data_IF_254871653300
#
_entry.id   IF_254871653300
#
_cell.length_a   1.000
_cell.length_b   1.000
_cell.length_c   1.000
_cell.angle_alpha   90.00
_cell.angle_beta   90.00
_cell.angle_gamma   90.00
#
_symmetry.space_group_name_H-M   'P 1'
#
loop_
_entity.id
_entity.type
_entity.pdbx_description
1 polymer ?
#
# COMPACT_ATOMS: atom_id res chain seq x y z
N UNK A 1 -0.59 14.20 22.55
CA UNK A 1 0.41 14.82 21.65
C UNK A 1 1.31 13.73 20.74
N UNK A 2 1.03 12.24 20.73
CA UNK A 2 1.65 11.12 20.60
C UNK A 2 0.70 10.74 19.23
N UNK A 3 -0.28 10.65 19.04
CA UNK A 3 -0.83 10.11 18.46
C UNK A 3 -0.60 11.26 17.00
N UNK A 4 -0.73 12.14 17.20
CA UNK A 4 -0.29 12.45 15.45
C UNK A 4 1.03 12.47 15.24
N UNK A 5 2.31 12.51 15.84
CA UNK A 5 3.59 12.18 15.65
C UNK A 5 3.68 10.92 15.10
N UNK A 6 2.56 10.10 15.59
CA UNK A 6 3.26 8.17 15.15
C UNK A 6 2.33 8.17 13.41
N UNK A 7 1.24 9.05 13.35
CA UNK A 7 0.82 9.52 12.17
C UNK A 7 1.51 9.84 10.91
N UNK A 8 2.57 11.01 11.48
CA UNK A 8 3.54 11.72 10.52
C UNK A 8 4.28 10.48 10.03
N UNK A 9 4.87 10.18 11.33
CA UNK A 9 6.12 8.94 10.95
C UNK A 9 5.43 7.43 10.22
N UNK A 10 4.09 7.11 10.52
CA UNK A 10 3.87 6.34 10.02
C UNK A 10 3.42 6.60 7.94
N UNK A 11 3.05 7.96 7.42
CA UNK A 11 3.12 8.41 6.63
C UNK A 11 4.40 8.30 6.05
N UNK A 12 5.54 8.71 6.76
CA UNK A 12 6.54 8.64 6.09
C UNK A 12 7.45 7.46 5.99
N UNK A 13 7.45 6.40 6.76
CA UNK A 13 7.97 5.03 6.74
C UNK A 13 6.79 4.31 5.35
N UNK A 14 5.70 4.46 4.80
CA UNK A 14 5.01 3.99 4.04
C UNK A 14 5.70 4.54 2.88
N UNK A 15 5.72 5.94 2.77
CA UNK A 15 6.11 7.16 1.53
C UNK A 15 7.88 6.23 1.36
N UNK A 16 8.07 5.92 2.26
CA UNK A 16 9.57 5.61 1.82
C UNK A 16 9.16 4.35 1.46
N UNK A 17 8.46 3.61 1.86
CA UNK A 17 8.46 2.00 0.94
C UNK A 17 7.40 2.13 -0.07
N UNK A 18 7.03 2.95 -0.58
CA UNK A 18 6.76 3.21 -2.40
C UNK A 18 7.49 3.66 -2.99
N UNK A 19 8.24 4.69 -2.48
CA UNK A 19 9.68 5.16 -3.28
C UNK A 19 10.90 4.18 -3.30
N UNK A 20 11.07 3.22 -2.56
CA UNK A 20 11.64 2.08 -2.73
C UNK A 20 10.93 1.21 -3.71
N UNK A 21 9.91 0.74 -3.81
CA UNK A 21 9.05 0.10 -4.97
C UNK A 21 9.30 0.93 -6.36
N UNK A 22 9.08 1.96 -6.03
CA UNK A 22 9.51 3.26 -7.55
C UNK A 22 10.59 2.33 -7.99
N UNK A 23 11.61 2.59 -7.11
CA UNK A 23 13.15 2.85 -7.50
C UNK A 23 13.23 1.04 -7.98
N UNK A 24 12.85 0.36 -7.49
CA UNK A 24 12.75 -1.45 -7.92
C UNK A 24 11.99 -1.51 -9.27
N UNK A 25 11.11 -0.62 -9.55
CA UNK A 25 9.89 -0.47 -10.63
C UNK A 25 10.84 -0.41 -11.40
N UNK A 26 11.73 0.92 -11.63
CA UNK A 26 12.65 1.31 -12.53
C UNK A 26 13.34 0.75 -13.31
N UNK A 27 14.86 0.16 -12.18
CA UNK A 27 15.32 -1.13 -12.13
C UNK A 27 15.19 -2.16 -13.13
N UNK A 28 13.60 -2.77 -12.57
CA UNK A 28 12.97 -3.90 -12.79
C UNK A 28 12.50 -3.96 -14.53
N UNK A 29 11.74 -2.69 -14.61
CA UNK A 29 12.37 -2.39 -16.43
C UNK A 29 13.26 -1.83 -17.03
N UNK A 30 14.72 -1.53 -16.35
CA UNK A 30 15.67 -1.90 -17.07
C UNK A 30 16.51 -2.81 -17.57
N UNK A 31 16.05 -4.10 -16.50
CA UNK A 31 16.90 -5.61 -16.63
C UNK A 31 15.78 -6.33 -17.51
N UNK A 32 14.31 -5.79 -17.81
CA UNK A 32 13.18 -6.65 -17.97
C UNK A 32 13.11 -6.42 -19.64
N UNK A 33 12.93 -7.56 -20.09
CA UNK A 33 13.17 -7.06 -22.46
C UNK A 33 11.80 -6.80 -22.74
N UNK A 34 10.68 -8.41 -21.68
CA UNK A 34 8.86 -7.99 -22.06
C UNK A 34 8.61 -7.95 -20.51
N UNK A 35 7.21 -7.87 -21.01
CA UNK A 35 6.21 -7.31 -19.27
C UNK A 35 6.04 -8.88 -18.55
N UNK A 36 6.32 -9.94 -18.83
CA UNK A 36 6.25 -11.24 -18.40
C UNK A 36 7.45 -11.19 -17.50
N UNK A 37 8.49 -10.64 -17.43
CA UNK A 37 9.82 -11.00 -17.17
C UNK A 37 9.73 -9.64 -15.85
N UNK A 38 9.16 -8.62 -15.93
CA UNK A 38 8.96 -7.33 -15.39
C UNK A 38 7.95 -7.76 -13.97
N UNK A 39 6.83 -8.38 -14.53
CA UNK A 39 5.86 -8.99 -13.59
C UNK A 39 6.19 -9.73 -12.64
N UNK A 40 7.44 -11.13 -13.12
CA UNK A 40 7.83 -12.14 -12.51
C UNK A 40 8.98 -11.39 -11.67
N UNK A 41 9.83 -10.31 -11.86
CA UNK A 41 10.41 -9.50 -10.72
C UNK A 41 9.58 -9.43 -9.47
N UNK A 42 8.78 -8.64 -9.91
CA UNK A 42 7.89 -8.23 -8.92
C UNK A 42 6.90 -9.19 -7.52
N UNK A 43 6.58 -10.33 -8.88
CA UNK A 43 5.96 -11.36 -7.87
C UNK A 43 7.30 -12.06 -7.13
N UNK A 44 8.69 -11.92 -7.14
CA UNK A 44 9.63 -12.28 -6.37
C UNK A 44 10.58 -11.22 -5.59
N UNK A 45 9.74 -9.77 -5.72
CA UNK A 45 9.84 -9.15 -4.71
C UNK A 45 9.26 -9.37 -3.32
N UNK A 46 7.58 -9.67 -3.97
CA UNK A 46 6.92 -9.91 -2.69
C UNK A 46 7.11 -11.29 -2.44
N UNK A 47 7.61 -12.05 -2.72
CA UNK A 47 7.90 -13.59 -2.20
C UNK A 47 9.09 -13.52 -1.27
N UNK A 48 9.85 -12.62 -1.65
CA UNK A 48 11.37 -12.13 -0.84
C UNK A 48 10.87 -10.95 0.43
N UNK A 49 9.85 -10.46 0.43
CA UNK A 49 9.26 -9.12 1.68
C UNK A 49 7.65 -9.80 2.00
N UNK A 50 8.01 -10.13 3.32
CA UNK A 50 6.52 -10.95 3.80
C UNK A 50 5.38 -9.29 4.23
N UNK A 51 5.88 -8.64 3.90
CA UNK A 51 4.94 -7.31 3.95
C UNK A 51 4.32 -6.80 2.80
N UNK A 52 5.07 -7.29 1.76
CA UNK A 52 3.77 -6.93 0.39
C UNK A 52 3.65 -8.50 -0.16
N UNK A 53 2.04 -7.82 -0.40
CA UNK A 53 1.68 -8.92 -1.07
C UNK A 53 0.75 -8.26 -2.59
N UNK A 54 1.15 -9.51 -3.37
CA UNK A 54 1.56 -9.51 -4.71
C UNK A 54 0.46 -10.00 -5.31
N UNK A 55 -0.70 -9.56 -6.42
CA UNK A 55 -1.77 -10.02 -7.04
C UNK A 55 -1.42 -9.71 -8.67
N UNK A 56 -0.94 -10.87 -9.30
CA UNK A 56 -0.43 -11.33 -10.38
C UNK A 56 -2.18 -10.83 -11.84
N UNK A 57 -3.19 -11.08 -11.25
CA UNK A 57 -4.42 -10.88 -11.60
C UNK A 57 -4.51 -9.39 -12.05
N UNK A 58 -4.80 -8.69 -11.25
CA UNK A 58 -5.06 -7.44 -11.27
C UNK A 58 -3.75 -6.44 -11.26
N UNK A 59 -2.85 -7.29 -11.27
CA UNK A 59 -1.28 -6.28 -11.19
C UNK A 59 -1.64 -5.37 -9.93
N UNK A 60 -1.81 -5.83 -9.16
CA UNK A 60 -1.65 -4.55 -7.80
C UNK A 60 -0.87 -5.52 -6.82
N UNK A 61 -0.05 -4.37 -5.87
CA UNK A 61 1.02 -4.64 -4.48
C UNK A 61 0.68 -3.80 -3.56
N UNK A 62 0.34 -4.67 -2.57
CA UNK A 62 -0.53 -4.11 -1.70
C UNK A 62 0.47 -4.31 -0.10
N UNK A 63 0.41 -3.67 0.70
CA UNK A 63 0.89 -3.87 2.01
C UNK A 63 0.34 -2.64 3.14
N UNK A 64 0.90 -3.12 4.38
CA UNK A 64 0.28 -2.32 5.42
C UNK A 64 1.46 -1.76 6.36
N UNK A 65 1.11 -0.91 6.80
CA UNK A 65 2.02 -0.45 7.95
C UNK A 65 1.45 -0.06 9.17
N UNK A 66 1.64 -0.74 10.35
CA UNK A 66 1.20 -0.58 11.63
C UNK A 66 1.53 0.98 12.12
N UNK A 67 0.37 1.53 12.52
CA UNK A 67 0.69 3.17 12.82
C UNK A 67 0.53 2.82 14.80
N UNK A 68 -0.02 1.99 15.36
CA UNK A 68 -0.59 1.95 16.55
C UNK A 68 -1.04 0.57 16.32
N UNK A 69 -1.18 -0.20 17.82
CA UNK A 69 -2.10 -1.66 18.13
C UNK A 69 -3.39 -1.78 17.07
N UNK A 70 -4.01 -0.25 17.24
CA UNK A 70 -5.56 -0.48 16.93
C UNK A 70 -5.48 0.37 15.20
N UNK A 71 -4.44 1.06 14.48
CA UNK A 71 -4.72 1.59 13.42
C UNK A 71 -3.21 1.34 12.62
N UNK A 72 -3.56 0.81 10.83
CA UNK A 72 -2.64 0.80 9.70
C UNK A 72 -2.74 1.06 8.79
N UNK A 73 -1.79 1.65 8.03
CA UNK A 73 -1.67 2.54 7.12
C UNK A 73 -1.95 1.34 6.09
N UNK A 74 -3.19 1.33 4.86
CA UNK A 74 -2.69 0.13 3.90
C UNK A 74 -3.19 1.08 2.84
N UNK A 75 -2.41 0.44 1.87
CA UNK A 75 -1.41 0.82 0.59
C UNK A 75 -1.38 0.29 -0.57
N UNK A 76 -2.58 0.28 -1.60
CA UNK A 76 -2.55 -0.40 -3.10
C UNK A 76 -1.92 0.51 -3.81
N UNK A 77 -1.03 -0.48 -4.59
CA UNK A 77 -0.54 -0.04 -6.00
C UNK A 77 -0.88 -1.17 -7.08
N UNK A 78 -1.60 -0.52 -8.02
CA UNK A 78 -1.91 -0.78 -9.65
C UNK A 78 -0.52 -0.88 -10.20
N UNK A 79 0.20 -2.09 -10.58
CA UNK A 79 1.15 -1.99 -11.07
C UNK A 79 1.31 -1.99 -12.36
N UNK A 80 2.06 -1.18 -13.74
CA UNK A 80 1.68 -1.25 -14.93
C UNK A 80 3.30 -1.26 -15.76
N UNK A 81 3.01 -2.29 -16.84
CA UNK A 81 4.10 -2.48 -17.79
C UNK A 81 4.83 -1.14 -18.47
N UNK A 82 5.54 0.08 -18.40
CA UNK A 82 5.68 1.34 -19.24
C UNK A 82 6.12 0.95 -20.42
N UNK A 83 5.55 0.84 -21.44
CA UNK A 83 6.17 0.90 -22.65
C UNK A 83 7.28 2.14 -23.08
N UNK A 84 7.36 3.62 -22.13
CA UNK A 84 8.02 3.95 -22.36
C UNK A 84 8.76 5.16 -21.23
N UNK A 85 9.87 5.87 -21.04
CA UNK A 85 10.22 6.23 -19.99
C UNK A 85 9.67 7.15 -19.15
N UNK A 86 8.58 7.84 -19.62
CA UNK A 86 8.13 8.78 -19.16
C UNK A 86 6.45 8.47 -18.70
N UNK A 87 6.24 7.23 -19.09
CA UNK A 87 4.82 6.63 -18.27
C UNK A 87 5.23 6.01 -17.07
N UNK A 88 4.18 6.09 -16.46
CA UNK A 88 3.78 6.00 -14.83
C UNK A 88 4.59 4.57 -14.80
N UNK A 89 5.05 4.06 -13.88
CA UNK A 89 5.13 2.41 -13.86
C UNK A 89 4.21 1.89 -12.75
N UNK A 90 3.42 2.76 -12.02
CA UNK A 90 2.02 2.49 -10.92
C UNK A 90 1.22 3.69 -10.86
N UNK A 91 0.53 3.27 -10.38
CA UNK A 91 -0.75 4.36 -9.60
C UNK A 91 -1.31 3.82 -8.08
N UNK A 92 -1.65 4.68 -7.24
CA UNK A 92 -1.66 4.11 -5.69
C UNK A 92 -3.44 4.41 -5.74
N UNK A 93 -4.25 3.17 -6.13
CA UNK A 93 -5.74 2.82 -5.87
C UNK A 93 -5.82 3.16 -4.37
N UNK A 94 -5.04 3.05 -3.31
CA UNK A 94 -5.84 2.91 -2.21
C UNK A 94 -4.54 3.29 -1.21
N UNK A 95 -4.76 4.24 -0.50
CA UNK A 95 -3.94 5.14 0.38
C UNK A 95 -4.94 5.36 1.61
N UNK A 96 -5.11 5.06 2.65
CA UNK A 96 -6.05 5.48 3.59
C UNK A 96 -5.66 4.37 5.35
N UNK A 97 -5.86 5.00 6.09
CA UNK A 97 -5.62 4.70 7.54
C UNK A 97 -6.47 3.65 7.68
N UNK A 98 -6.87 2.12 8.22
CA UNK A 98 -7.60 1.67 8.40
C UNK A 98 -7.76 1.17 10.01
N UNK A 99 -8.79 1.20 11.06
CA UNK A 99 -8.80 0.68 11.98
C UNK A 99 -8.32 -1.43 11.97
N UNK A 100 -7.34 -1.32 12.85
CA UNK A 100 -7.26 -3.30 13.27
C UNK A 100 -7.85 -3.23 14.22
N UNK A 101 -8.50 -2.51 14.89
CA UNK A 101 -9.33 -2.78 16.35
C UNK A 101 -10.44 -3.33 15.17
N UNK A 102 -11.24 -4.30 15.87
CA UNK A 102 -12.73 -5.10 15.49
C UNK A 102 -13.75 -3.85 15.94
N UNK A 103 -14.31 -3.52 15.06
CA UNK A 103 -15.19 -2.41 15.09
C UNK A 103 -16.69 -3.61 15.66
N UNK A 104 -16.98 -3.07 17.21
CA UNK A 104 -18.09 -3.68 17.52
C UNK A 104 -19.07 -2.68 17.37
N UNK A 105 -19.75 -2.65 16.67
CA UNK A 105 -21.46 -1.40 16.54
C UNK A 105 -21.84 -1.57 17.87
N UNK A 106 -21.14 -0.29 18.43
CA UNK A 106 -21.55 -0.02 20.11
C UNK A 106 -23.17 0.71 19.66
N UNK A 107 -24.08 0.24 20.18
CA UNK A 107 -25.62 -0.03 19.49
C UNK A 107 -26.37 0.89 20.53
N UNK A 108 -25.59 1.54 21.35
CA UNK A 108 -26.34 2.50 21.86
C UNK A 108 -26.00 3.85 22.27
N UNK A 109 -27.03 4.22 20.73
CA UNK A 109 -27.52 5.58 20.56
C UNK A 109 -28.70 5.80 21.21
N UNK A 110 -28.35 6.66 22.50
CA UNK A 110 -29.38 7.19 22.95
C UNK A 110 -29.98 8.56 21.85
N UNK A 111 -31.04 7.93 21.36
CA UNK A 111 -32.16 9.14 20.03
C UNK A 111 -32.48 10.42 21.72
N UNK A 112 -31.77 11.24 21.43
CA UNK A 112 -32.24 12.36 22.16
C UNK A 112 -33.98 12.71 21.22
N UNK A 113 -34.77 12.03 22.14
CA UNK A 113 -36.34 12.06 21.54
C UNK A 113 -36.47 14.42 22.34
N UNK A 114 -37.03 15.12 21.82
CA UNK A 114 -37.08 16.51 22.13
C UNK A 114 -38.56 16.61 22.02
N UNK A 115 -39.28 17.03 23.80
CA UNK A 115 -40.24 17.30 23.48
C UNK A 115 -40.44 18.51 22.83
#
# INVERSE_FOLDING_TARGET
MEQTENYYTCCASATETVSEIRDDLEQYREKASDETRYFSMIQKLADTRDDLSWDSHSHTLSFSVGISETQQLSVVLEIFYPQKKSSSAYQILQWNTELTGSWQPDNHQNVFKGE
#
